data_IF_441489691411
#
_entry.id   IF_441489691411
#
_cell.length_a   1.000
_cell.length_b   1.000
_cell.length_c   1.000
_cell.angle_alpha   90.00
_cell.angle_beta   90.00
_cell.angle_gamma   90.00
#
_symmetry.space_group_name_H-M   'P 1'
#
loop_
_entity.id
_entity.type
_entity.pdbx_description
1 polymer ?
#
# COMPACT_ATOMS: atom_id res chain seq x y z
N UNK A 1 -16.06 7.73 -31.56
CA UNK A 1 -15.55 6.35 -31.79
C UNK A 1 -14.29 6.31 -31.59
N UNK A 2 -12.70 5.79 -31.38
CA UNK A 2 -13.20 4.31 -31.03
C UNK A 2 -13.06 3.71 -29.21
N UNK A 3 -14.53 3.12 -29.23
CA UNK A 3 -14.00 2.62 -27.71
C UNK A 3 -13.50 1.27 -27.82
N UNK A 4 -12.29 0.98 -27.42
CA UNK A 4 -12.18 -0.23 -27.27
C UNK A 4 -12.52 -1.03 -25.91
N UNK A 5 -13.05 -1.95 -26.26
CA UNK A 5 -13.45 -2.36 -25.04
C UNK A 5 -12.13 -3.19 -24.58
N UNK A 6 -12.19 -2.60 -23.06
CA UNK A 6 -11.06 -3.21 -22.51
C UNK A 6 -11.88 -4.33 -21.81
N UNK A 7 -11.54 -6.04 -23.15
CA UNK A 7 -11.55 -7.15 -22.64
C UNK A 7 -10.16 -7.53 -21.57
N UNK A 8 -10.37 -8.56 -20.54
CA UNK A 8 -9.34 -9.12 -19.56
C UNK A 8 -8.37 -8.80 -20.34
N UNK A 9 -7.56 -7.77 -19.32
CA UNK A 9 -5.88 -7.39 -19.27
C UNK A 9 -5.17 -8.02 -20.48
N UNK A 10 -4.34 -8.24 -21.52
CA UNK A 10 -3.62 -9.11 -21.93
C UNK A 10 -2.97 -9.61 -21.70
N UNK A 11 -2.51 -10.98 -22.29
CA UNK A 11 -1.84 -12.29 -21.03
C UNK A 11 -0.55 -11.63 -20.50
N UNK A 12 0.09 -10.61 -21.16
CA UNK A 12 1.54 -10.04 -21.00
C UNK A 12 1.17 -9.32 -19.65
N UNK A 13 0.38 -8.78 -19.12
CA UNK A 13 0.06 -7.99 -17.65
C UNK A 13 -0.57 -8.38 -17.16
N UNK A 14 -0.10 -9.36 -16.44
CA UNK A 14 -0.81 -10.20 -15.28
C UNK A 14 -0.48 -9.33 -13.65
N UNK A 15 0.51 -8.39 -13.93
CA UNK A 15 1.10 -7.85 -12.63
C UNK A 15 0.84 -6.36 -12.96
N UNK A 16 0.43 -5.79 -11.58
CA UNK A 16 0.54 -4.46 -12.03
C UNK A 16 2.13 -3.48 -11.70
N UNK A 17 2.93 -4.71 -11.78
CA UNK A 17 4.55 -4.30 -11.76
C UNK A 17 4.89 -3.74 -12.71
N UNK A 18 4.13 -4.34 -14.06
CA UNK A 18 4.63 -4.22 -15.59
C UNK A 18 3.50 -3.51 -16.18
N UNK A 19 2.24 -2.94 -15.69
CA UNK A 19 1.57 -2.32 -16.33
C UNK A 19 1.76 -0.58 -16.28
N UNK A 20 1.65 0.17 -17.62
CA UNK A 20 2.09 1.36 -17.62
C UNK A 20 0.97 2.27 -16.85
N UNK A 21 1.60 3.41 -16.30
CA UNK A 21 0.41 4.44 -15.43
C UNK A 21 -0.52 5.01 -15.98
N UNK A 22 -0.43 5.21 -17.45
CA UNK A 22 -2.02 5.36 -18.32
C UNK A 22 -2.97 4.35 -18.03
N UNK A 23 -2.24 3.16 -18.40
CA UNK A 23 -3.30 1.88 -18.58
C UNK A 23 -3.72 1.34 -17.41
N UNK A 24 -3.02 2.00 -16.24
CA UNK A 24 -3.44 1.74 -14.72
C UNK A 24 -4.67 2.21 -14.11
N UNK A 25 -4.53 3.34 -14.29
CA UNK A 25 -5.17 4.44 -14.46
C UNK A 25 -6.61 4.57 -15.07
N UNK A 26 -6.61 3.92 -16.70
CA UNK A 26 -7.55 3.88 -17.79
C UNK A 26 -8.61 2.42 -16.90
N UNK A 27 -8.09 1.65 -16.54
CA UNK A 27 -8.26 0.51 -15.66
C UNK A 27 -9.06 0.81 -14.15
N UNK A 28 -8.27 1.30 -13.42
CA UNK A 28 -9.10 1.83 -12.41
C UNK A 28 -10.31 2.89 -12.62
N UNK A 29 -10.36 3.63 -13.76
CA UNK A 29 -11.35 4.56 -14.20
C UNK A 29 -12.34 3.43 -14.55
N UNK A 30 -12.54 2.08 -14.98
CA UNK A 30 -13.41 1.41 -15.81
C UNK A 30 -14.67 0.79 -15.07
N UNK A 31 -15.60 0.51 -15.39
CA UNK A 31 -16.63 -0.04 -14.83
C UNK A 31 -16.52 -1.47 -14.31
N UNK A 32 -15.03 -2.20 -14.38
CA UNK A 32 -14.53 -3.70 -13.98
C UNK A 32 -13.99 -3.46 -12.54
N UNK A 33 -14.66 -4.28 -11.85
CA UNK A 33 -14.37 -4.63 -10.47
C UNK A 33 -12.67 -4.76 -9.99
N UNK A 34 -12.46 -4.37 -10.93
CA UNK A 34 -10.55 -4.85 -10.58
C UNK A 34 -9.96 -3.68 -11.66
N UNK A 35 -8.58 -2.97 -11.36
CA UNK A 35 -8.16 -2.60 -9.98
C UNK A 35 -9.67 -1.87 -8.92
N UNK A 36 -9.30 -1.97 -7.89
CA UNK A 36 -9.76 -1.33 -7.13
C UNK A 36 -8.94 0.11 -6.07
N UNK A 37 -9.98 0.13 -4.87
CA UNK A 37 -9.34 1.42 -3.77
C UNK A 37 -8.47 0.61 -3.38
N UNK A 38 -8.30 -0.84 -2.72
CA UNK A 38 -7.57 -1.82 -2.56
C UNK A 38 -5.53 -1.26 -3.20
N UNK A 39 -5.78 -1.98 -4.24
CA UNK A 39 -4.80 -2.06 -5.29
C UNK A 39 -4.18 -0.45 -5.33
N UNK A 40 -5.06 0.55 -5.38
CA UNK A 40 -4.37 1.72 -5.36
C UNK A 40 -3.60 2.67 -4.34
N UNK A 41 -4.37 1.75 -3.00
CA UNK A 41 -3.53 2.06 -2.23
C UNK A 41 -2.11 1.26 -1.99
N UNK A 42 -2.19 0.14 -2.36
CA UNK A 42 -0.84 -0.50 -2.63
C UNK A 42 0.33 0.44 -3.35
N UNK A 43 -0.35 0.69 -4.87
CA UNK A 43 0.40 1.28 -5.85
C UNK A 43 0.46 2.69 -4.81
N UNK A 44 -0.42 3.12 -4.58
CA UNK A 44 -0.01 4.69 -3.75
C UNK A 44 1.74 4.57 -2.31
N UNK A 45 1.76 3.93 -1.95
CA UNK A 45 2.64 3.07 -0.81
C UNK A 45 4.10 2.84 -1.91
N UNK A 46 3.51 2.75 -3.04
CA UNK A 46 5.13 2.09 -3.49
C UNK A 46 5.61 3.28 -4.46
N UNK A 47 4.93 4.54 -4.86
CA UNK A 47 5.26 5.48 -4.91
C UNK A 47 6.27 6.13 -4.50
N UNK A 48 5.58 6.37 -2.64
CA UNK A 48 6.19 6.77 -1.77
C UNK A 48 7.12 6.34 -0.95
N UNK A 49 7.34 5.28 -0.94
CA UNK A 49 8.67 4.31 -1.03
C UNK A 49 9.55 4.59 -2.33
N UNK A 50 9.10 4.99 -3.21
CA UNK A 50 10.28 4.58 -4.42
C UNK A 50 11.02 6.05 -4.34
N UNK A 51 10.14 7.36 -4.04
CA UNK A 51 10.89 8.38 -3.36
C UNK A 51 12.00 8.59 -2.24
N UNK A 52 11.72 7.63 -1.14
CA UNK A 52 12.84 7.59 -0.79
C UNK A 52 13.78 6.69 -0.94
N UNK A 53 13.67 5.51 -1.83
CA UNK A 53 14.51 4.94 -2.59
C UNK A 53 15.43 5.92 -3.11
N UNK A 54 15.09 7.33 -4.27
CA UNK A 54 15.26 7.91 -4.65
C UNK A 54 16.37 9.08 -3.87
N UNK A 55 15.85 9.45 -2.61
CA UNK A 55 16.54 10.05 -1.86
C UNK A 55 17.85 9.46 -0.87
N UNK A 56 17.55 7.81 -0.87
CA UNK A 56 19.01 7.26 -0.46
C UNK A 56 20.27 6.97 -1.19
N UNK A 57 19.58 6.29 -2.48
CA UNK A 57 20.47 6.70 -3.50
C UNK A 57 21.53 8.03 -3.98
N UNK A 58 20.56 9.07 -3.56
CA UNK A 58 21.49 10.12 -3.82
C UNK A 58 22.37 10.57 -2.98
N UNK A 59 22.16 10.04 -1.69
CA UNK A 59 22.72 10.16 -0.22
C UNK A 59 23.69 9.13 -0.14
N UNK A 60 23.66 7.89 -0.14
CA UNK A 60 24.60 6.57 0.27
C UNK A 60 25.67 6.33 -0.76
N UNK A 61 26.95 5.93 -0.29
CA UNK A 61 27.98 6.20 -0.84
C UNK A 61 29.14 7.51 -1.66
N UNK A 62 27.97 8.51 -1.15
CA UNK A 62 28.16 9.56 -1.27
C UNK A 62 29.58 10.18 -0.54
N UNK A 63 30.73 10.96 -0.75
CA UNK A 63 31.91 11.05 0.21
C UNK A 63 31.71 12.42 1.48
N UNK A 64 30.24 13.25 0.75
CA UNK A 64 29.65 13.91 2.04
C UNK A 64 28.78 13.31 2.92
N UNK A 65 28.29 12.29 3.07
CA UNK A 65 27.38 11.19 3.57
C UNK A 65 28.07 10.09 4.16
N UNK A 66 29.23 9.57 3.37
CA UNK A 66 29.90 8.12 3.72
C UNK A 66 29.51 7.79 5.38
N UNK A 67 29.80 8.46 6.61
CA UNK A 67 29.41 8.59 7.87
C UNK A 67 28.29 8.11 8.48
N UNK A 68 27.67 8.00 7.33
CA UNK A 68 25.80 7.94 7.34
C UNK A 68 25.41 6.56 6.92
N UNK A 69 26.75 6.04 5.88
CA UNK A 69 26.57 4.71 4.91
C UNK A 69 26.26 3.01 6.14
N UNK A 70 26.57 3.09 7.12
CA UNK A 70 26.04 2.26 8.27
C UNK A 70 24.68 2.35 8.76
N UNK A 71 24.13 3.67 8.46
CA UNK A 71 22.91 3.33 9.02
C UNK A 71 21.79 3.39 7.94
N UNK A 72 21.82 4.43 6.94
CA UNK A 72 21.24 4.38 5.46
C UNK A 72 21.41 2.95 4.56
N UNK A 73 22.29 2.36 4.88
CA UNK A 73 22.48 1.13 3.92
C UNK A 73 21.51 0.33 4.01
N UNK A 74 21.54 -0.05 5.28
CA UNK A 74 20.10 -1.39 5.83
C UNK A 74 19.07 -0.70 5.32
N UNK A 75 18.58 0.46 5.86
CA UNK A 75 17.46 1.14 5.44
C UNK A 75 16.87 0.74 4.21
N UNK A 76 17.92 1.38 2.92
CA UNK A 76 18.27 1.31 1.55
C UNK A 76 16.94 0.30 1.03
N UNK A 77 18.26 -1.45 1.85
CA UNK A 77 17.64 -2.00 1.39
C UNK A 77 16.48 -2.77 2.07
N UNK A 78 16.34 -1.91 3.12
CA UNK A 78 14.38 -2.39 3.45
C UNK A 78 13.53 -1.81 2.43
N UNK A 79 13.43 -0.20 2.12
CA UNK A 79 12.85 0.05 1.55
C UNK A 79 12.86 -0.68 -0.04
N UNK A 80 13.92 -0.96 -0.69
CA UNK A 80 14.12 -1.43 -2.14
C UNK A 80 13.16 -2.66 -2.03
N UNK A 81 12.89 -3.50 -1.09
CA UNK A 81 12.34 -4.83 -0.64
C UNK A 81 10.62 -4.36 -0.35
N UNK A 82 10.36 -3.09 0.44
CA UNK A 82 9.21 -3.17 1.22
C UNK A 82 8.53 -2.18 -0.96
N UNK A 83 8.75 -1.44 -1.38
CA UNK A 83 9.07 -1.10 -2.68
C UNK A 83 8.07 -1.85 -3.96
N UNK A 84 8.69 -3.18 -3.76
CA UNK A 84 8.36 -4.37 -4.61
C UNK A 84 7.34 -5.48 -3.64
N UNK A 85 7.20 -5.59 -2.72
CA UNK A 85 6.41 -6.05 -2.23
C UNK A 85 5.00 -5.27 -1.87
N UNK A 86 4.78 -3.74 -2.05
CA UNK A 86 3.57 -3.34 -2.18
C UNK A 86 3.39 -3.45 -3.68
N UNK A 87 4.06 -3.60 -4.30
CA UNK A 87 3.28 -3.92 -6.04
C UNK A 87 2.51 -5.33 -6.16
N UNK A 88 3.49 -6.18 -5.43
CA UNK A 88 3.10 -7.49 -4.77
C UNK A 88 1.81 -7.90 -4.50
N UNK A 89 1.22 -6.99 -3.28
CA UNK A 89 0.49 -6.84 -2.79
C UNK A 89 -0.62 -5.93 -3.36
N UNK A 90 -0.12 -5.57 -4.71
CA UNK A 90 -1.47 -4.95 -5.36
C UNK A 90 -1.82 -5.81 -5.80
N UNK A 91 -1.07 -6.88 -6.37
CA UNK A 91 -1.58 -7.97 -7.52
C UNK A 91 -2.43 -8.95 -6.44
N UNK A 92 -2.20 -9.09 -5.23
CA UNK A 92 -2.89 -9.71 -4.33
C UNK A 92 -4.09 -9.05 -4.08
N UNK A 93 -4.21 -7.82 -4.04
CA UNK A 93 -5.56 -7.35 -3.64
C UNK A 93 -6.04 -7.63 -4.60
N UNK A 94 -6.01 -7.41 -5.57
CA UNK A 94 -6.76 -8.03 -6.99
C UNK A 94 -7.37 -9.18 -6.84
N UNK A 95 -6.63 -9.83 -6.85
CA UNK A 95 -6.76 -11.92 -6.83
C UNK A 95 -8.09 -12.07 -5.45
N UNK A 96 -7.64 -11.42 -4.38
CA UNK A 96 -8.33 -11.48 -3.43
C UNK A 96 -10.07 -11.21 -3.23
N UNK A 97 -10.10 -9.87 -4.40
CA UNK A 97 -11.23 -9.30 -4.65
C UNK A 97 -11.98 -10.21 -5.28
N UNK A 98 -11.23 -10.94 -6.53
CA UNK A 98 -11.48 -11.93 -7.65
C UNK A 98 -12.32 -12.66 -7.13
N UNK A 99 -12.19 -13.14 -5.88
CA UNK A 99 -12.47 -14.47 -5.10
C UNK A 99 -13.79 -13.77 -3.94
N UNK A 100 -13.68 -12.68 -3.81
CA UNK A 100 -15.31 -11.93 -3.23
C UNK A 100 -16.06 -12.01 -4.12
N UNK A 101 -15.49 -11.57 -5.31
CA UNK A 101 -16.89 -11.41 -6.42
C UNK A 101 -17.48 -12.74 -6.88
N UNK A 102 -16.45 -13.60 -6.80
CA UNK A 102 -16.71 -15.26 -7.61
C UNK A 102 -17.75 -15.50 -6.22
N UNK A 103 -17.62 -15.60 -5.31
CA UNK A 103 -18.68 -15.96 -4.34
C UNK A 103 -19.89 -14.96 -4.05
N UNK A 104 -20.08 -13.76 -4.13
CA UNK A 104 -21.36 -13.19 -4.34
C UNK A 104 -22.17 -13.60 -5.69
N UNK A 105 -21.43 -14.39 -6.39
CA UNK A 105 -21.79 -14.67 -7.64
C UNK A 105 -22.75 -15.61 -7.61
N UNK A 106 -22.34 -16.62 -6.62
CA UNK A 106 -22.82 -17.89 -6.63
C UNK A 106 -24.31 -18.04 -6.38
N UNK A 107 -24.97 -18.71 -7.00
CA UNK A 107 -26.42 -18.51 -6.56
C UNK A 107 -27.32 -19.75 -5.84
N UNK A 108 -27.70 -19.32 -5.01
CA UNK A 108 -28.22 -20.56 -3.83
C UNK A 108 -29.61 -21.00 -3.53
N UNK A 109 -30.36 -21.75 -4.02
CA UNK A 109 -31.88 -21.93 -4.12
C UNK A 109 -32.36 -23.13 -2.86
N UNK A 110 -31.23 -23.24 -2.16
CA UNK A 110 -31.79 -24.56 -0.60
C UNK A 110 -30.74 -23.43 0.40
N UNK A 111 -31.05 -23.74 1.58
CA UNK A 111 -30.58 -23.57 2.96
C UNK A 111 -29.20 -23.92 2.92
N UNK A 112 -29.08 -24.88 2.58
CA UNK A 112 -27.77 -25.71 2.85
C UNK A 112 -26.44 -25.59 2.08
N UNK A 113 -26.89 -24.84 0.53
CA UNK A 113 -26.01 -24.66 -0.05
C UNK A 113 -25.96 -22.70 0.42
N UNK A 114 -26.68 -22.18 1.19
CA UNK A 114 -26.61 -20.60 1.56
C UNK A 114 -25.85 -20.81 2.60
N UNK A 115 -25.59 -21.75 3.86
CA UNK A 115 -24.73 -21.70 4.61
C UNK A 115 -23.13 -22.28 4.09
N UNK A 116 -23.01 -22.86 3.33
CA UNK A 116 -22.14 -23.03 2.50
C UNK A 116 -21.44 -21.86 2.02
N UNK A 117 -22.25 -21.46 0.96
CA UNK A 117 -22.00 -19.71 0.63
C UNK A 117 -21.16 -18.77 1.36
N UNK A 118 -22.15 -18.62 2.32
CA UNK A 118 -21.40 -17.79 3.57
C UNK A 118 -20.26 -17.93 4.36
N UNK A 119 -20.22 -19.38 4.35
CA UNK A 119 -18.52 -19.72 4.74
C UNK A 119 -17.69 -19.45 4.12
N UNK A 120 -17.83 -19.85 2.78
CA UNK A 120 -16.75 -19.21 1.36
C UNK A 120 -16.69 -18.17 1.70
N UNK A 121 -17.39 -17.27 1.52
CA UNK A 121 -17.61 -15.71 1.37
C UNK A 121 -16.53 -14.70 2.86
N UNK A 122 -17.56 -15.28 3.82
CA UNK A 122 -16.65 -15.23 5.15
C UNK A 122 -15.33 -15.33 4.63
N UNK A 123 -14.80 -16.70 4.58
CA UNK A 123 -13.15 -17.18 4.07
C UNK A 123 -12.30 -15.98 3.02
N UNK A 124 -13.00 -15.44 1.95
CA UNK A 124 -12.42 -14.88 0.81
C UNK A 124 -12.52 -13.42 1.25
N UNK A 125 -13.88 -12.82 2.36
CA UNK A 125 -13.34 -11.27 2.65
C UNK A 125 -12.43 -11.24 3.83
N UNK A 126 -11.96 -12.36 4.84
CA UNK A 126 -11.18 -12.20 5.31
C UNK A 126 -9.65 -12.15 4.90
N UNK A 127 -9.72 -13.11 3.86
CA UNK A 127 -8.40 -12.66 2.79
C UNK A 127 -8.58 -11.09 2.03
N UNK A 128 -9.35 -10.81 1.85
CA UNK A 128 -9.33 -9.47 1.07
C UNK A 128 -9.33 -8.16 2.12
N UNK A 129 -9.75 -8.81 3.44
CA UNK A 129 -8.97 -7.53 4.63
C UNK A 129 -7.96 -7.76 4.82
N UNK A 130 -7.17 -8.90 5.15
CA UNK A 130 -5.85 -9.19 5.25
C UNK A 130 -4.59 -8.43 4.40
N UNK A 131 -4.84 -8.46 2.97
CA UNK A 131 -4.06 -7.79 1.80
C UNK A 131 -4.11 -6.54 1.96
N UNK A 132 -5.48 -5.36 2.38
CA UNK A 132 -4.79 -3.70 2.68
C UNK A 132 -4.29 -4.07 4.32
N UNK A 133 -4.51 -4.69 4.98
CA UNK A 133 -3.69 -4.90 6.75
C UNK A 133 -1.84 -4.78 6.22
N UNK A 134 -1.64 -6.09 5.19
CA UNK A 134 -0.27 -5.94 5.06
C UNK A 134 0.33 -4.72 4.51
N UNK A 135 -1.06 -3.81 3.35
CA UNK A 135 -0.14 -2.88 2.76
C UNK A 135 -0.12 -1.68 3.67
N UNK A 136 -0.92 -1.69 4.41
CA UNK A 136 -0.85 -0.83 5.99
C UNK A 136 0.44 -0.79 6.62
N UNK A 137 0.34 -1.98 6.81
CA UNK A 137 1.83 -2.49 7.84
C UNK A 137 3.48 -2.68 6.95
N UNK A 138 3.06 -2.45 5.90
CA UNK A 138 4.46 -2.59 5.09
C UNK A 138 4.71 -0.49 4.68
N UNK A 139 3.71 0.05 4.31
CA UNK A 139 3.67 1.38 4.77
C UNK A 139 4.05 2.21 5.99
N UNK A 140 3.65 0.97 7.35
CA UNK A 140 4.16 1.59 8.93
C UNK A 140 5.50 1.40 8.73
N UNK A 141 5.91 0.65 8.20
CA UNK A 141 7.55 -0.13 8.43
C UNK A 141 8.31 1.21 7.73
N UNK A 142 7.90 1.34 6.62
CA UNK A 142 8.84 2.37 5.78
C UNK A 142 8.32 3.75 6.36
N UNK A 143 7.26 4.41 7.11
CA UNK A 143 7.47 5.50 7.73
C UNK A 143 8.21 5.35 8.90
N UNK A 144 8.86 4.63 9.62
CA UNK A 144 9.33 3.86 10.37
C UNK A 144 10.84 4.31 10.37
N UNK A 145 11.22 4.25 8.76
CA UNK A 145 12.76 4.28 8.66
C UNK A 145 12.63 5.72 8.36
N UNK A 146 11.37 6.55 7.89
CA UNK A 146 11.67 8.20 7.42
C UNK A 146 12.25 9.33 7.73
N UNK A 147 12.18 8.70 9.50
CA UNK A 147 13.18 9.87 10.68
C UNK A 147 14.64 9.90 10.23
N UNK A 148 15.48 8.64 10.32
CA UNK A 148 16.82 8.68 9.89
C UNK A 148 17.19 9.15 8.39
N UNK A 149 15.99 8.89 7.41
CA UNK A 149 16.77 9.59 6.16
C UNK A 149 15.97 11.56 6.34
N UNK A 150 15.35 11.51 7.02
CA UNK A 150 14.85 12.76 7.42
C UNK A 150 16.34 13.56 8.10
N UNK A 151 16.64 12.55 8.97
CA UNK A 151 17.27 12.93 9.25
C UNK A 151 19.33 13.44 8.97
N UNK A 152 19.61 12.58 8.12
CA UNK A 152 20.76 12.01 7.33
C UNK A 152 20.96 12.23 6.01
N UNK A 153 20.00 12.13 5.43
CA UNK A 153 19.98 11.84 4.27
C UNK A 153 20.36 13.69 3.32
N UNK A 154 20.48 13.44 2.35
CA UNK A 154 20.70 14.51 1.66
C UNK A 154 19.80 15.73 1.44
N UNK A 155 19.95 16.70 2.20
CA UNK A 155 18.93 17.96 2.08
C UNK A 155 18.81 18.58 0.81
N UNK A 156 18.84 18.53 0.09
CA UNK A 156 18.47 18.96 -1.44
C UNK A 156 17.32 18.76 -2.15
N UNK A 157 16.74 17.44 -0.99
CA UNK A 157 16.01 16.80 -1.81
C UNK A 157 15.00 16.17 -0.56
N UNK A 158 15.17 16.97 0.31
CA UNK A 158 13.97 16.74 1.74
C UNK A 158 12.32 16.79 1.29
N UNK A 159 12.28 17.41 0.14
CA UNK A 159 11.09 17.66 -0.16
C UNK A 159 10.50 16.47 -1.00
N UNK A 160 11.26 15.71 -1.27
CA UNK A 160 11.15 14.16 -1.94
C UNK A 160 10.52 13.28 -0.40
N UNK A 161 11.30 13.34 0.62
CA UNK A 161 10.96 12.64 1.72
C UNK A 161 9.77 12.87 2.29
N UNK A 162 9.44 14.54 2.12
CA UNK A 162 8.05 14.98 2.99
C UNK A 162 7.06 14.63 2.02
N UNK A 163 6.97 14.55 -0.03
CA UNK A 163 6.20 13.77 -0.40
C UNK A 163 6.04 12.67 -0.11
N UNK A 164 7.02 11.63 -0.21
CA UNK A 164 7.02 9.93 0.07
C UNK A 164 6.04 9.93 1.42
N UNK A 165 6.30 10.89 2.28
CA UNK A 165 6.36 10.55 3.77
C UNK A 165 4.10 10.61 3.34
N UNK A 166 3.53 11.83 2.64
CA UNK A 166 2.60 11.89 2.53
C UNK A 166 2.09 10.63 1.93
N UNK A 167 2.30 10.37 0.54
CA UNK A 167 1.59 9.43 -0.08
C UNK A 167 1.64 7.99 1.00
N UNK A 168 2.56 7.40 1.99
CA UNK A 168 2.74 6.80 2.43
C UNK A 168 1.39 6.49 3.47
N UNK A 169 1.65 7.77 3.80
CA UNK A 169 0.36 7.99 5.01
C UNK A 169 -1.15 7.70 4.65
N UNK A 170 -1.34 8.60 3.15
CA UNK A 170 -2.88 8.54 2.46
C UNK A 170 -2.54 6.75 2.25
N UNK A 171 -1.91 5.88 1.77
CA UNK A 171 -1.95 4.61 1.83
C UNK A 171 -2.38 3.82 2.63
N UNK A 172 -1.50 4.37 4.10
CA UNK A 172 -2.31 3.72 5.38
C UNK A 172 -3.57 3.62 5.66
N UNK A 173 -4.22 5.42 5.25
CA UNK A 173 -5.38 5.52 5.51
C UNK A 173 -6.78 4.90 4.26
N UNK A 174 -6.31 4.72 3.31
CA UNK A 174 -6.73 3.66 2.06
C UNK A 174 -6.74 2.79 2.56
N UNK A 175 -6.07 2.23 2.98
CA UNK A 175 -6.00 0.70 3.29
C UNK A 175 -6.92 -0.09 4.74
N UNK A 176 -6.83 1.18 5.10
CA UNK A 176 -7.98 1.05 6.33
C UNK A 176 -9.66 1.28 5.82
N UNK A 177 -9.47 2.17 5.26
CA UNK A 177 -11.23 1.93 4.25
C UNK A 177 -11.21 0.77 3.68
N UNK A 178 -10.25 -0.04 3.27
CA UNK A 178 -10.54 -1.02 2.38
C UNK A 178 -10.54 -2.53 3.29
N UNK A 179 -9.77 -2.37 4.51
CA UNK A 179 -10.14 -3.79 5.38
C UNK A 179 -11.03 -3.04 6.21
N UNK A 180 -12.06 -2.28 6.71
CA UNK A 180 -12.84 -1.85 7.14
C UNK A 180 -14.66 -2.56 6.39
N UNK A 181 -14.25 -1.93 4.99
CA UNK A 181 -15.38 -2.28 4.17
C UNK A 181 -15.56 -3.70 3.95
N UNK A 182 -14.46 -4.62 3.89
CA UNK A 182 -14.36 -6.27 3.96
C UNK A 182 -15.18 -6.76 5.73
N UNK A 183 -14.68 -6.13 6.60
CA UNK A 183 -14.83 -6.59 7.85
C UNK A 183 -16.29 -6.21 8.33
N UNK A 184 -17.27 -5.08 7.41
CA UNK A 184 -18.59 -5.25 7.70
C UNK A 184 -18.89 -5.78 6.35
N UNK A 185 -18.73 -6.67 5.70
CA UNK A 185 -19.32 -8.04 5.10
C UNK A 185 -19.15 -8.97 5.71
N UNK A 186 -18.15 -9.34 6.80
CA UNK A 186 -17.88 -10.41 7.13
C UNK A 186 -18.86 -10.63 8.53
N UNK A 187 -18.64 -12.32 8.64
CA UNK A 187 -19.21 -12.26 9.85
C UNK A 187 -18.59 -11.90 11.41
N UNK A 188 -19.14 -11.19 12.30
CA UNK A 188 -18.05 -10.77 13.72
C UNK A 188 -17.67 -11.73 14.02
N UNK A 189 -16.09 -12.12 14.51
CA UNK A 189 -15.92 -13.12 14.97
C UNK A 189 -14.26 -12.28 15.72
N UNK A 190 -13.62 -13.08 15.88
CA UNK A 190 -12.48 -13.09 16.95
C UNK A 190 -11.56 -12.81 16.21
N UNK A 191 -11.29 -13.21 14.67
CA UNK A 191 -10.56 -12.85 13.52
C UNK A 191 -10.66 -11.30 13.22
N UNK A 192 -11.96 -11.23 12.73
CA UNK A 192 -12.57 -10.02 12.48
C UNK A 192 -12.11 -8.89 13.49
N UNK A 193 -12.01 -8.61 14.87
CA UNK A 193 -11.61 -7.60 15.70
C UNK A 193 -10.20 -8.03 15.65
N UNK A 194 -9.32 -8.69 15.68
CA UNK A 194 -7.92 -9.00 15.38
C UNK A 194 -7.70 -7.85 14.46
N UNK A 195 -8.01 -8.06 13.26
CA UNK A 195 -7.72 -7.74 12.30
C UNK A 195 -8.18 -5.73 12.36
N UNK A 196 -9.36 -5.87 12.64
CA UNK A 196 -9.81 -4.21 13.36
C UNK A 196 -8.54 -3.12 14.25
N UNK A 197 -8.25 -4.31 15.29
CA UNK A 197 -7.24 -3.75 16.27
C UNK A 197 -5.67 -3.52 15.50
N UNK A 198 -5.86 -4.30 14.75
CA UNK A 198 -3.98 -4.47 13.74
C UNK A 198 -3.94 -3.17 13.01
N UNK A 199 -4.92 -2.95 12.43
CA UNK A 199 -5.27 -1.80 11.22
C UNK A 199 -5.14 -0.32 12.35
N UNK A 200 -6.06 -0.05 13.11
CA UNK A 200 -5.80 0.84 14.07
C UNK A 200 -4.27 0.97 14.71
N UNK A 201 -3.91 0.34 15.18
CA UNK A 201 -2.46 0.30 15.41
C UNK A 201 -1.39 0.72 14.68
N UNK A 202 -1.95 0.09 13.09
CA UNK A 202 -0.75 0.98 12.04
C UNK A 202 -1.45 1.72 11.84
N UNK A 203 -2.47 2.84 11.81
CA UNK A 203 -3.05 4.16 11.61
C UNK A 203 -1.76 4.90 13.02
N UNK A 204 -1.96 4.48 14.19
CA UNK A 204 -1.34 5.44 15.09
C UNK A 204 -0.09 5.99 15.04
N UNK A 205 0.76 4.71 14.70
CA UNK A 205 1.95 4.90 14.05
C UNK A 205 2.34 5.29 13.23
N UNK A 206 1.70 4.79 12.18
CA UNK A 206 1.92 5.65 10.84
C UNK A 206 1.46 7.32 10.67
N UNK A 207 0.70 8.15 11.80
CA UNK A 207 0.32 9.89 12.04
C UNK A 207 1.29 9.78 12.87
N UNK A 208 1.77 9.01 13.95
CA UNK A 208 2.99 9.62 14.48
C UNK A 208 4.22 9.61 13.67
N UNK A 209 4.71 8.77 13.33
CA UNK A 209 5.84 8.71 12.35
C UNK A 209 6.02 9.77 10.95
N UNK A 210 5.10 10.12 10.73
CA UNK A 210 4.74 10.80 9.68
C UNK A 210 5.06 12.36 10.40
N UNK A 211 3.74 12.80 11.30
CA UNK A 211 4.06 14.02 11.96
C UNK A 211 5.74 14.47 12.28
N UNK A 212 6.38 13.63 13.37
CA UNK A 212 7.85 13.75 13.62
C UNK A 212 8.30 13.92 12.29
N UNK A 213 8.56 13.35 11.03
CA UNK A 213 9.73 13.20 9.60
C UNK A 213 8.89 14.35 9.39
N UNK A 214 8.28 15.50 8.84
CA UNK A 214 7.45 16.10 8.48
C UNK A 214 7.93 17.38 9.05
N UNK A 215 7.91 17.18 10.34
CA UNK A 215 8.32 18.76 11.35
C UNK A 215 10.11 18.79 10.70
N UNK A 216 10.51 17.36 10.91
CA UNK A 216 11.85 17.21 10.77
C UNK A 216 12.51 17.87 9.58
N UNK A 217 11.83 17.75 8.44
CA UNK A 217 12.33 18.12 7.12
C UNK A 217 12.03 19.36 7.20
N UNK A 218 10.76 19.93 7.44
CA UNK A 218 10.85 21.50 8.14
C UNK A 218 12.10 22.00 8.61
N UNK A 219 12.35 21.86 9.77
CA UNK A 219 13.62 22.22 10.37
C UNK A 219 14.87 22.19 9.26
N UNK A 220 15.08 21.53 8.93
CA UNK A 220 15.71 21.41 8.42
C UNK A 220 16.23 22.12 6.95
N UNK A 221 15.17 22.38 6.34
CA UNK A 221 14.92 23.30 5.03
C UNK A 221 15.08 24.80 5.86
N UNK A 222 14.89 25.17 6.71
CA UNK A 222 14.77 26.36 7.23
C UNK A 222 15.97 26.56 7.81
N UNK A 223 16.89 25.87 8.25
CA UNK A 223 18.27 26.39 8.50
C UNK A 223 19.24 25.90 7.28
N UNK A 224 18.60 26.01 6.27
CA UNK A 224 19.19 26.17 4.84
C UNK A 224 19.09 27.81 4.54
N UNK A 225 18.58 28.73 4.91
CA UNK A 225 18.23 29.64 4.36
C UNK A 225 18.98 30.67 4.97
#
# INVERSE_FOLDING_TARGET
>A
MIARSVGSLPPSLNSFQSIPTAAFLDALASREPVPGGGTAAAVTGSHGTALLCMVLNLTVGRRRFQRHDGILRPIQQRLEASRLELLNLADQDAAAYAEVDRCLKLSAHDPSARAVRRAELDRALHTAATVPLQVADTCRGVLGDTWEVANRGNRTVLSDVMVGTHLLLAAVHSSNVNVHVNLCMATPGAEQQALAADIAACIKDAVRFSSRTLDRCTERMDQSR
#
